data_IF_352209757520
#
_entry.id   IF_352209757520
#
_cell.length_a   1.000
_cell.length_b   1.000
_cell.length_c   1.000
_cell.angle_alpha   90.00
_cell.angle_beta   90.00
_cell.angle_gamma   90.00
#
_symmetry.space_group_name_H-M   'P 1'
#
loop_
_entity.id
_entity.type
_entity.pdbx_description
1 polymer ?
#
# COMPACT_ATOMS: atom_id res chain seq x y z
N UNK A 1 -15.44 -6.71 5.07
CA UNK A 1 -13.68 -6.75 5.54
C UNK A 1 -13.69 -6.97 3.82
N UNK A 2 -12.42 -6.25 3.26
CA UNK A 2 -12.64 -5.84 2.22
C UNK A 2 -11.27 -6.59 1.59
N UNK A 3 -10.79 -7.04 0.45
CA UNK A 3 -9.75 -7.70 -0.09
C UNK A 3 -9.93 -6.88 -1.29
N UNK A 4 -8.55 -6.27 -1.08
CA UNK A 4 -7.68 -4.75 -1.02
C UNK A 4 -7.06 -5.34 -2.57
N UNK A 5 -7.10 -4.38 -3.50
CA UNK A 5 -6.38 -4.60 -4.84
C UNK A 5 -5.42 -2.96 -5.18
N UNK A 6 -4.28 -3.34 -5.24
CA UNK A 6 -3.34 -2.69 -5.17
C UNK A 6 -2.54 -2.00 -6.42
N UNK A 7 -2.51 -0.71 -6.45
CA UNK A 7 -1.80 -0.35 -7.67
C UNK A 7 -0.18 0.67 -6.87
N UNK A 8 0.67 1.00 -7.67
CA UNK A 8 2.00 1.73 -7.44
C UNK A 8 1.38 2.93 -8.33
N UNK A 9 2.27 4.08 -7.41
CA UNK A 9 2.65 5.21 -8.04
C UNK A 9 3.56 5.85 -8.30
N UNK A 10 4.33 5.87 -10.00
CA UNK A 10 5.33 5.61 -9.34
C UNK A 10 6.27 6.92 -9.97
N UNK A 11 7.29 7.93 -9.31
CA UNK A 11 7.62 9.34 -9.77
C UNK A 11 8.78 9.32 -10.78
N UNK A 12 9.27 8.15 -11.29
CA UNK A 12 10.24 8.06 -11.93
C UNK A 12 10.06 7.21 -13.21
N UNK A 13 8.68 6.06 -13.17
CA UNK A 13 8.60 4.97 -13.99
C UNK A 13 8.68 3.84 -13.03
N UNK A 14 8.36 2.63 -13.45
CA UNK A 14 8.45 1.68 -12.63
C UNK A 14 10.06 0.90 -12.59
N UNK A 15 10.45 0.66 -11.67
CA UNK A 15 11.69 0.13 -11.27
C UNK A 15 12.79 0.98 -11.11
N UNK A 16 12.66 2.41 -11.07
CA UNK A 16 14.10 3.04 -10.54
C UNK A 16 13.73 3.54 -8.75
N UNK A 17 14.83 3.10 -8.27
CA UNK A 17 15.15 3.28 -7.18
C UNK A 17 16.31 4.34 -6.79
N UNK A 18 16.07 4.67 -5.50
CA UNK A 18 17.15 5.57 -5.03
C UNK A 18 18.24 5.03 -4.84
N UNK A 19 19.47 5.41 -4.41
CA UNK A 19 20.87 5.18 -4.01
C UNK A 19 21.11 3.61 -2.83
N UNK A 20 19.83 3.76 -1.79
CA UNK A 20 19.68 2.60 -1.05
C UNK A 20 18.85 1.68 -1.62
N UNK A 21 18.10 1.57 -2.87
CA UNK A 21 17.61 0.36 -3.91
C UNK A 21 16.25 0.37 -3.61
N UNK A 22 15.74 1.48 -3.00
CA UNK A 22 14.44 1.91 -2.72
C UNK A 22 13.51 2.43 -3.59
N UNK A 23 12.61 1.47 -4.53
CA UNK A 23 11.84 2.41 -5.40
C UNK A 23 10.52 3.57 -5.39
N UNK A 24 10.94 4.97 -6.12
CA UNK A 24 9.99 5.50 -6.01
C UNK A 24 8.70 5.45 -6.13
N UNK A 25 7.83 4.69 -5.35
CA UNK A 25 6.36 4.40 -5.31
C UNK A 25 5.85 4.76 -4.34
N UNK A 26 4.79 5.80 -4.57
CA UNK A 26 3.30 5.39 -3.77
C UNK A 26 2.56 4.43 -3.55
N UNK A 27 2.48 3.23 -2.41
CA UNK A 27 1.66 2.63 -2.73
C UNK A 27 -0.32 3.00 -2.45
N UNK A 28 -0.89 2.46 -2.98
CA UNK A 28 -2.28 2.94 -2.84
C UNK A 28 -3.40 1.53 -2.87
N UNK A 29 -4.07 1.43 -2.08
CA UNK A 29 -4.88 0.24 -2.00
C UNK A 29 -6.03 0.55 -2.09
N UNK A 30 -7.61 -0.09 -2.98
CA UNK A 30 -8.63 0.06 -3.57
C UNK A 30 -9.29 -1.01 -3.09
N UNK A 31 -10.65 -0.39 -2.73
CA UNK A 31 -11.67 -1.96 -2.22
C UNK A 31 -12.18 -2.63 -3.35
N UNK A 32 -12.21 -1.98 -4.33
CA UNK A 32 -12.74 -3.30 -5.69
C UNK A 32 -11.54 -3.13 -7.06
N UNK A 33 -11.36 -4.09 -7.48
CA UNK A 33 -10.60 -4.02 -8.61
C UNK A 33 -10.56 -3.11 -9.75
N UNK A 34 -12.03 -2.99 -10.71
CA UNK A 34 -12.97 -1.81 -11.36
C UNK A 34 -12.06 -0.61 -10.91
N UNK A 35 -12.00 -0.14 -9.45
CA UNK A 35 -11.65 1.53 -9.00
C UNK A 35 -10.18 1.29 -9.94
N UNK A 36 -9.67 0.41 -9.32
CA UNK A 36 -7.99 0.14 -9.30
C UNK A 36 -7.68 0.26 -10.67
N UNK A 37 -8.49 -0.67 -11.71
CA UNK A 37 -7.77 -0.83 -13.11
C UNK A 37 -8.33 0.66 -13.62
N UNK A 38 -9.89 1.15 -13.17
CA UNK A 38 -10.31 2.46 -13.27
C UNK A 38 -9.10 3.72 -13.37
N UNK A 39 -8.64 3.40 -12.11
CA UNK A 39 -7.84 4.80 -11.90
C UNK A 39 -6.27 4.38 -12.29
N UNK A 40 -5.65 3.05 -13.15
CA UNK A 40 -4.44 2.53 -13.85
C UNK A 40 -4.74 3.10 -15.28
N UNK A 41 -5.48 3.07 -15.69
CA UNK A 41 -6.77 3.49 -16.82
C UNK A 41 -6.47 4.46 -17.32
N UNK A 42 -6.61 5.60 -15.98
CA UNK A 42 -7.05 7.39 -16.16
C UNK A 42 -5.45 7.42 -15.87
N UNK A 43 -4.22 7.43 -16.20
CA UNK A 43 -3.15 7.58 -16.09
C UNK A 43 -2.85 7.87 -17.52
N UNK A 44 -2.37 9.72 -17.57
CA UNK A 44 -1.86 10.25 -18.45
C UNK A 44 -0.28 10.27 -18.58
N UNK A 45 0.59 9.42 -18.78
CA UNK A 45 2.38 9.42 -18.70
C UNK A 45 2.71 10.95 -18.97
N UNK A 46 2.94 11.33 -18.02
CA UNK A 46 3.27 12.49 -17.98
C UNK A 46 4.94 13.01 -18.16
N UNK A 47 5.87 12.11 -18.64
CA UNK A 47 7.08 11.72 -18.38
C UNK A 47 7.45 11.83 -16.45
N UNK A 48 6.61 12.25 -15.76
CA UNK A 48 7.21 12.10 -14.52
C UNK A 48 6.65 10.81 -13.81
N UNK A 49 5.34 11.08 -13.47
CA UNK A 49 4.39 9.59 -13.04
C UNK A 49 3.96 9.05 -13.46
N UNK A 50 4.06 7.39 -13.10
CA UNK A 50 2.87 5.88 -13.85
C UNK A 50 2.36 5.65 -12.95
N UNK A 51 1.31 4.99 -13.41
CA UNK A 51 -0.06 4.08 -12.62
C UNK A 51 0.47 2.59 -12.89
N UNK A 52 0.38 1.91 -12.25
CA UNK A 52 0.73 0.72 -12.65
C UNK A 52 -0.54 -0.51 -11.68
N UNK A 53 -0.69 -1.50 -11.77
CA UNK A 53 -1.74 -2.39 -11.26
C UNK A 53 -0.33 -3.40 -10.38
N UNK A 54 -0.47 -3.60 -9.03
CA UNK A 54 0.44 -4.55 -8.54
C UNK A 54 -0.19 -5.89 -8.11
N UNK A 55 -0.02 -6.49 -8.44
CA UNK A 55 -0.09 -7.97 -7.43
C UNK A 55 0.16 -7.75 -5.93
N UNK A 56 -0.18 -8.41 -5.31
CA UNK A 56 0.11 -8.34 -3.94
C UNK A 56 1.42 -8.66 -3.46
N UNK A 57 1.81 -9.71 -4.43
CA UNK A 57 3.48 -10.00 -4.02
C UNK A 57 4.33 -9.12 -4.37
N UNK A 58 4.14 -7.59 -5.12
CA UNK A 58 4.66 -6.59 -5.40
C UNK A 58 4.33 -5.46 -4.59
N UNK A 59 3.11 -5.58 -3.99
CA UNK A 59 2.87 -4.74 -3.16
C UNK A 59 3.19 -4.80 -1.47
N UNK A 60 2.70 -6.25 -1.13
CA UNK A 60 3.20 -6.42 0.39
C UNK A 60 4.92 -5.99 0.96
N UNK A 61 5.98 -6.35 -0.04
CA UNK A 61 6.79 -5.96 0.20
C UNK A 61 7.83 -4.03 0.63
N UNK A 62 6.56 -3.82 -0.40
CA UNK A 62 6.74 -2.26 -0.61
C UNK A 62 5.99 -1.25 0.78
N UNK A 63 5.10 -1.61 0.61
CA UNK A 63 4.41 -1.60 1.98
C UNK A 63 5.06 -1.55 3.20
N UNK A 64 5.54 -2.52 3.54
CA UNK A 64 6.71 -2.92 4.18
C UNK A 64 7.85 -1.86 4.75
N UNK A 65 8.23 -1.66 3.64
CA UNK A 65 9.60 -0.80 3.50
C UNK A 65 9.17 0.50 3.66
N UNK A 66 8.22 0.97 3.54
CA UNK A 66 7.50 2.45 3.37
C UNK A 66 7.30 2.08 5.23
N UNK A 67 6.65 1.47 5.76
CA UNK A 67 6.33 1.27 7.45
C UNK A 67 7.30 1.58 7.54
N UNK A 68 8.55 0.72 7.28
CA UNK A 68 9.79 1.11 8.39
C UNK A 68 9.87 2.26 8.49
N UNK A 69 9.95 2.73 7.76
CA UNK A 69 10.09 4.16 7.73
C UNK A 69 9.21 4.94 8.53
N UNK A 70 8.35 5.02 8.41
CA UNK A 70 7.15 5.24 9.18
C UNK A 70 7.19 4.69 10.40
N UNK A 71 7.64 3.65 10.90
CA UNK A 71 7.72 3.71 12.63
C UNK A 71 8.41 4.67 13.09
N UNK A 72 9.47 5.09 12.46
CA UNK A 72 9.40 6.44 13.03
C UNK A 72 8.85 7.52 13.50
N UNK A 73 7.58 7.43 13.21
CA UNK A 73 6.37 8.72 13.59
C UNK A 73 5.99 7.96 14.87
N UNK A 74 5.96 6.72 15.26
CA UNK A 74 5.64 6.67 16.56
C UNK A 74 6.18 7.28 17.23
N UNK A 75 7.38 7.54 17.48
CA UNK A 75 8.13 8.45 18.22
C UNK A 75 7.83 9.72 17.94
N UNK A 76 7.21 10.39 17.10
CA UNK A 76 6.86 11.89 17.31
C UNK A 76 6.01 12.00 17.69
N UNK A 77 5.26 11.31 18.60
CA UNK A 77 3.69 11.54 19.48
C UNK A 77 2.85 11.96 18.73
N UNK A 78 2.58 10.98 17.51
CA UNK A 78 1.08 11.19 17.40
C UNK A 78 0.08 10.01 18.09
N UNK A 79 -1.21 10.73 18.49
CA UNK A 79 -1.68 9.64 19.70
C UNK A 79 -2.49 8.41 19.37
N UNK A 80 -2.27 7.81 17.35
CA UNK A 80 -2.32 6.74 17.26
C UNK A 80 -2.68 6.55 15.45
N UNK A 81 -3.13 5.67 15.17
CA UNK A 81 -3.41 5.30 13.42
C UNK A 81 -4.93 4.69 13.69
N UNK A 82 -5.51 5.24 12.53
CA UNK A 82 -6.68 4.21 12.12
C UNK A 82 -6.67 3.65 11.33
N UNK A 83 -7.37 2.37 10.82
CA UNK A 83 -7.07 1.40 9.69
C UNK A 83 -8.97 0.77 10.08
N UNK A 84 -9.11 1.00 8.82
CA UNK A 84 -10.39 0.37 8.61
C UNK A 84 -11.35 0.29 9.58
N UNK A 85 -11.31 1.97 9.96
CA UNK A 85 -12.49 2.51 11.08
C UNK A 85 -11.95 2.28 12.78
N UNK A 86 -10.89 1.96 12.81
CA UNK A 86 -10.81 0.78 13.88
C UNK A 86 -9.16 1.42 14.65
N UNK A 87 -8.41 2.26 16.00
CA UNK A 87 -7.87 3.13 16.41
C UNK A 87 -7.09 2.08 16.87
N UNK A 88 -5.68 1.95 16.42
CA UNK A 88 -4.38 1.70 16.95
C UNK A 88 -3.55 2.70 17.39
N UNK A 89 -2.84 2.47 18.88
CA UNK A 89 -2.03 3.02 19.42
C UNK A 89 -0.56 2.92 18.81
N UNK A 90 -0.32 2.02 18.05
CA UNK A 90 0.91 1.92 17.38
C UNK A 90 0.84 1.74 15.63
N UNK A 91 1.95 2.37 14.80
CA UNK A 91 1.99 1.42 13.86
C UNK A 91 2.15 0.11 13.31
N UNK A 92 2.50 -0.12 14.18
CA UNK A 92 2.67 -1.84 14.15
C UNK A 92 1.61 -2.80 14.02
N UNK A 93 0.32 -2.58 15.26
CA UNK A 93 -0.41 -3.01 15.46
C UNK A 93 -1.88 -2.59 14.92
N UNK A 94 -1.69 -1.16 13.98
CA UNK A 94 -2.57 -1.34 12.67
C UNK A 94 -1.98 -1.71 11.36
N UNK A 95 -0.86 -2.25 11.38
CA UNK A 95 -0.23 -3.49 10.44
C UNK A 95 -0.83 -4.72 10.45
N UNK A 96 -0.35 -5.31 11.63
CA UNK A 96 -0.43 -6.71 12.24
C UNK A 96 -2.61 -6.83 12.16
N UNK A 97 -3.04 -6.02 12.28
CA UNK A 97 -4.45 -6.02 11.98
C UNK A 97 -4.71 -6.12 10.47
N UNK A 98 -4.40 -4.93 9.87
CA UNK A 98 -4.41 -5.16 8.12
C UNK A 98 -4.19 -6.28 7.48
N UNK A 99 -3.03 -6.91 8.11
CA UNK A 99 -2.34 -7.90 7.61
C UNK A 99 -3.02 -9.41 7.73
N UNK A 100 -3.91 -9.85 9.24
CA UNK A 100 -5.18 -10.39 9.78
C UNK A 100 -6.39 -10.53 8.84
N UNK A 101 -6.64 -8.86 8.54
CA UNK A 101 -7.76 -8.51 7.59
C UNK A 101 -7.97 -9.46 6.34
N UNK A 102 -6.98 -9.02 5.71
CA UNK A 102 -6.01 -9.67 4.26
C UNK A 102 -6.28 -11.19 4.25
N UNK A 103 -5.85 -11.72 4.98
CA UNK A 103 -5.24 -13.00 5.48
C UNK A 103 -6.78 -13.83 5.72
N UNK A 104 -7.53 -12.87 6.27
CA UNK A 104 -9.17 -13.56 6.72
C UNK A 104 -9.70 -13.37 5.34
N UNK A 105 -10.15 -12.20 4.75
CA UNK A 105 -10.48 -12.09 3.29
C UNK A 105 -10.64 -13.02 2.42
N UNK A 106 -9.33 -13.84 2.20
CA UNK A 106 -8.74 -14.49 1.10
C UNK A 106 -9.25 -16.31 1.96
N UNK A 107 -9.31 -16.38 3.05
CA UNK A 107 -9.74 -17.68 3.20
C UNK A 107 -11.59 -18.11 2.83
N UNK A 108 -11.96 -16.88 2.95
CA UNK A 108 -13.50 -16.46 2.77
C UNK A 108 -13.39 -16.54 1.06
N UNK A 109 -12.90 -16.05 0.01
CA UNK A 109 -12.68 -15.98 -1.00
C UNK A 109 -12.14 -17.20 -2.31
N UNK A 110 -11.56 -18.28 -0.72
CA UNK A 110 -10.75 -19.54 -1.74
C UNK A 110 -10.14 -19.16 -2.81
N UNK A 111 -9.43 -18.42 -2.19
CA UNK A 111 -8.01 -18.05 -3.15
C UNK A 111 -7.24 -17.72 -2.19
#
# INVERSE_FOLDING_TARGET
MSIHFYAGYWRFGVGVTNFEGEPYCSLLSFDSRRERDAWVAADHFDNNWHRSALSRSEALPLMRAELADLRGYDSKGYDGWRVDGVFYASIGDAFAAFFKAEAAARRRAGV
#
